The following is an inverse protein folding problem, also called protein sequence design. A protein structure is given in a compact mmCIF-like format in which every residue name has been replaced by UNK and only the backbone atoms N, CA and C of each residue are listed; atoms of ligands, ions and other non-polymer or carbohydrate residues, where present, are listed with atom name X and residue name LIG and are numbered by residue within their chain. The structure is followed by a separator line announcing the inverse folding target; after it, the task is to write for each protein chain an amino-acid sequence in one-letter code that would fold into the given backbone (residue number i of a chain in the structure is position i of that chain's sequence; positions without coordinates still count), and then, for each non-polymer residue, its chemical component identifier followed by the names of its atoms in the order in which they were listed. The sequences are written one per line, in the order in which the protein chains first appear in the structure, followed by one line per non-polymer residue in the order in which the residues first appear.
data_IF_299319017172
#
_entry.id   IF_299319017172
#
_cell.length_a   1.000
_cell.length_b   1.000
_cell.length_c   1.000
_cell.angle_alpha   90.00
_cell.angle_beta   90.00
_cell.angle_gamma   90.00
#
_symmetry.space_group_name_H-M   'P 1'
#
loop_
_entity.id
_entity.type
_entity.pdbx_description
1 polymer ?
#
# COMPACT_ATOMS: atom_id res chain seq x y z
N UNK A 1 -71.08 -42.60 48.50
CA UNK A 1 -69.56 -42.04 48.37
C UNK A 1 -69.09 -41.55 46.92
N UNK A 2 -68.99 -40.09 46.93
CA UNK A 2 -68.53 -39.72 45.62
C UNK A 2 -67.17 -39.26 45.42
N UNK A 3 -65.87 -39.81 44.90
CA UNK A 3 -64.45 -39.34 44.84
C UNK A 3 -64.60 -38.72 43.82
N UNK A 4 -63.79 -37.27 44.19
CA UNK A 4 -63.92 -36.47 43.28
C UNK A 4 -62.28 -36.50 43.17
N UNK A 5 -62.11 -35.92 41.44
CA UNK A 5 -60.44 -36.76 41.14
C UNK A 5 -60.27 -34.88 40.87
N UNK A 6 -59.13 -34.15 41.00
CA UNK A 6 -58.68 -33.16 41.00
C UNK A 6 -57.67 -33.45 39.48
N UNK A 7 -57.92 -32.74 38.71
CA UNK A 7 -56.83 -32.96 37.51
C UNK A 7 -56.27 -31.53 38.14
N UNK A 8 -54.55 -31.65 38.06
CA UNK A 8 -53.49 -30.87 37.86
C UNK A 8 -53.08 -30.38 36.65
N UNK A 9 -53.84 -29.36 36.05
CA UNK A 9 -53.13 -29.02 35.03
C UNK A 9 -51.48 -28.40 35.31
N UNK A 10 -50.49 -28.84 34.91
CA UNK A 10 -48.82 -28.38 34.21
C UNK A 10 -48.85 -27.51 33.51
N UNK A 11 -48.61 -26.37 33.68
CA UNK A 11 -48.03 -25.09 33.04
C UNK A 11 -47.30 -25.56 32.42
N UNK A 12 -46.55 -25.93 31.33
CA UNK A 12 -45.08 -25.64 30.99
C UNK A 12 -44.46 -24.27 30.13
N UNK A 13 -43.88 -23.73 31.24
CA UNK A 13 -43.22 -22.49 30.40
C UNK A 13 -41.69 -22.81 29.81
N UNK A 14 -42.14 -22.59 28.07
CA UNK A 14 -40.88 -22.45 27.80
C UNK A 14 -40.11 -21.07 28.08
N UNK A 15 -39.05 -21.35 27.95
CA UNK A 15 -38.15 -20.19 28.22
C UNK A 15 -37.60 -20.21 26.43
N UNK A 16 -38.02 -18.94 26.03
CA UNK A 16 -37.20 -18.90 24.62
C UNK A 16 -36.06 -17.86 25.04
N UNK A 17 -35.14 -18.73 24.90
CA UNK A 17 -33.25 -17.92 24.63
C UNK A 17 -33.23 -17.05 23.87
N UNK A 18 -33.18 -16.27 23.54
CA UNK A 18 -32.84 -15.02 22.53
C UNK A 18 -31.20 -15.09 22.70
N UNK A 19 -30.96 -15.99 21.96
CA UNK A 19 -28.92 -15.67 21.27
C UNK A 19 -29.18 -14.43 20.76
N UNK A 20 -28.85 -13.44 21.41
CA UNK A 20 -28.09 -12.06 20.84
C UNK A 20 -26.67 -12.77 20.24
N UNK A 21 -27.13 -12.33 18.69
CA UNK A 21 -25.62 -12.44 17.50
C UNK A 21 -25.00 -11.12 17.83
N UNK A 22 -24.16 -10.93 18.44
CA UNK A 22 -23.09 -9.93 18.57
C UNK A 22 -22.86 -10.05 17.17
N UNK A 23 -23.33 -8.69 16.43
CA UNK A 23 -23.13 -8.49 14.64
C UNK A 23 -21.99 -7.39 14.97
N UNK A 24 -20.34 -7.61 15.16
CA UNK A 24 -19.55 -6.33 15.75
C UNK A 24 -19.75 -6.07 14.17
N UNK A 25 -19.96 -4.84 13.96
CA UNK A 25 -19.66 -3.99 12.95
C UNK A 25 -18.51 -3.91 12.73
N UNK A 26 -17.35 -4.13 11.64
CA UNK A 26 -16.41 -4.14 10.91
C UNK A 26 -16.27 -2.91 10.54
N UNK A 27 -15.19 -1.78 11.69
CA UNK A 27 -14.70 -0.53 11.17
C UNK A 27 -14.16 -0.94 9.89
N UNK A 28 -14.05 -0.52 9.13
CA UNK A 28 -13.26 -0.41 8.01
C UNK A 28 -11.80 0.01 8.35
N UNK A 29 -10.65 -0.98 7.61
CA UNK A 29 -9.24 -0.36 8.29
C UNK A 29 -8.73 1.18 7.57
N UNK A 30 -8.26 1.99 9.14
CA UNK A 30 -7.85 2.75 8.86
C UNK A 30 -6.79 3.45 7.54
N UNK A 31 -7.12 4.10 6.42
CA UNK A 31 -6.53 4.71 5.48
C UNK A 31 -5.31 5.74 6.04
N UNK A 32 -4.24 5.16 5.22
CA UNK A 32 -2.56 5.57 5.81
C UNK A 32 -2.69 7.32 5.89
N UNK A 33 -2.51 7.82 6.96
CA UNK A 33 -2.36 8.66 6.96
C UNK A 33 -0.69 9.27 7.70
N UNK A 34 -0.18 10.66 7.32
CA UNK A 34 1.16 11.17 7.57
C UNK A 34 0.88 11.35 9.00
N UNK A 35 1.85 10.93 9.76
CA UNK A 35 2.28 11.07 11.04
C UNK A 35 1.52 10.28 12.14
N UNK A 36 0.74 9.34 11.53
CA UNK A 36 0.12 7.87 11.77
C UNK A 36 0.42 6.60 11.69
N UNK A 37 0.44 5.72 12.74
CA UNK A 37 0.93 4.09 12.61
C UNK A 37 0.48 3.81 10.82
N UNK A 38 1.58 3.27 10.53
CA UNK A 38 1.41 2.23 8.79
C UNK A 38 0.13 1.35 9.35
N UNK A 39 -0.65 1.50 8.26
CA UNK A 39 -1.63 0.44 7.98
C UNK A 39 -0.74 -0.50 7.62
N UNK A 40 -1.82 -2.13 8.25
CA UNK A 40 -0.52 -3.46 7.79
C UNK A 40 -1.02 -4.20 6.81
N UNK A 41 -0.39 -4.61 5.97
CA UNK A 41 -0.86 -5.53 4.72
C UNK A 41 0.21 -6.35 4.97
N UNK A 42 -0.77 -7.39 3.88
CA UNK A 42 0.03 -8.63 3.41
C UNK A 42 -0.02 -8.72 1.96
N UNK A 43 0.79 -9.07 1.10
CA UNK A 43 0.60 -9.22 -0.17
C UNK A 43 1.32 -10.20 -0.84
N UNK A 44 1.32 -10.73 -2.27
CA UNK A 44 2.25 -11.70 -2.59
C UNK A 44 3.24 -10.77 -3.39
N UNK A 45 4.82 -11.51 -3.33
CA UNK A 45 5.72 -10.76 -4.51
C UNK A 45 5.42 -11.60 -5.34
N UNK A 46 6.10 -11.22 -6.56
CA UNK A 46 6.21 -12.27 -7.96
C UNK A 46 6.90 -13.41 -7.85
N UNK A 47 7.33 -13.74 -6.65
CA UNK A 47 7.68 -15.01 -6.36
C UNK A 47 6.72 -16.25 -5.65
N UNK A 48 5.04 -15.26 -5.42
CA UNK A 48 4.34 -16.12 -5.17
C UNK A 48 4.56 -16.18 -2.97
N UNK A 49 5.82 -15.46 -2.48
CA UNK A 49 5.88 -15.59 -1.45
C UNK A 49 5.21 -14.37 -0.78
N UNK A 50 4.13 -14.42 0.21
CA UNK A 50 3.75 -13.68 1.45
C UNK A 50 4.87 -12.43 1.67
N UNK A 51 4.85 -11.37 1.33
CA UNK A 51 5.21 -10.50 2.17
C UNK A 51 4.43 -9.50 2.93
N UNK A 52 4.82 -9.24 4.30
CA UNK A 52 4.22 -8.75 5.46
C UNK A 52 4.89 -7.76 5.62
N UNK A 53 3.93 -5.90 5.74
CA UNK A 53 4.94 -4.77 6.09
C UNK A 53 5.58 -4.86 7.73
N UNK A 54 4.67 -5.54 8.56
CA UNK A 54 5.76 -6.24 9.96
C UNK A 54 6.83 -6.55 9.95
N UNK A 55 6.94 -7.69 8.82
CA UNK A 55 8.53 -8.01 8.54
C UNK A 55 9.72 -7.85 8.69
N UNK A 56 9.18 -6.14 8.20
CA UNK A 56 10.25 -4.38 7.97
C UNK A 56 10.22 -3.87 9.31
N UNK A 57 10.00 -4.42 10.55
CA UNK A 57 9.98 -3.40 12.21
C UNK A 57 11.36 -2.86 11.99
N UNK A 58 11.36 -1.30 12.11
CA UNK A 58 12.35 -1.12 12.61
C UNK A 58 13.23 -0.64 11.45
N UNK A 59 12.64 -0.86 9.94
CA UNK A 59 13.69 -0.44 9.17
C UNK A 59 12.75 1.11 8.86
N UNK A 60 13.35 1.78 7.42
CA UNK A 60 12.54 2.38 6.98
C UNK A 60 12.23 2.08 5.69
N UNK A 61 10.79 2.33 5.37
CA UNK A 61 10.14 1.46 4.10
C UNK A 61 9.83 2.79 3.16
N UNK A 62 9.86 2.29 1.51
CA UNK A 62 9.18 2.88 0.81
C UNK A 62 8.51 1.90 -0.01
N UNK A 63 7.26 2.50 -0.07
CA UNK A 63 6.23 1.88 -1.04
C UNK A 63 5.73 2.43 -2.37
N UNK A 64 6.14 2.37 -3.25
CA UNK A 64 6.03 2.84 -4.52
C UNK A 64 5.00 2.18 -5.64
N UNK A 65 4.13 2.93 -5.76
CA UNK A 65 3.12 2.75 -7.09
C UNK A 65 3.38 2.68 -8.52
N UNK A 66 3.61 1.82 -9.15
CA UNK A 66 4.09 1.93 -10.32
C UNK A 66 3.16 1.32 -11.62
N UNK A 67 2.96 1.34 -12.81
CA UNK A 67 2.50 1.08 -13.81
C UNK A 67 3.35 1.28 -14.92
N UNK A 68 4.29 -0.06 -15.74
CA UNK A 68 4.88 0.22 -17.00
C UNK A 68 4.61 0.96 -18.75
N UNK A 69 2.98 1.13 -18.34
CA UNK A 69 2.64 1.95 -19.42
C UNK A 69 2.39 3.44 -18.83
N UNK A 70 2.77 3.74 -17.74
CA UNK A 70 2.48 5.23 -18.00
C UNK A 70 3.78 5.79 -17.88
N UNK A 71 3.58 7.29 -18.52
CA UNK A 71 4.64 7.61 -19.44
C UNK A 71 4.78 8.64 -18.25
N UNK A 72 4.58 8.87 -17.05
CA UNK A 72 5.14 9.58 -15.76
C UNK A 72 5.76 8.85 -15.06
N UNK A 73 5.49 7.35 -15.12
CA UNK A 73 6.82 6.29 -14.71
C UNK A 73 7.72 6.06 -15.52
N UNK A 74 7.92 6.55 -17.31
CA UNK A 74 8.58 5.96 -17.73
C UNK A 74 9.89 6.71 -18.06
N UNK A 75 9.13 8.67 -17.11
CA UNK A 75 10.09 9.23 -17.13
C UNK A 75 11.58 8.95 -16.18
N UNK A 76 10.53 8.55 -14.68
CA UNK A 76 12.02 8.22 -13.87
C UNK A 76 12.78 6.69 -14.19
N UNK A 77 11.60 6.01 -14.80
CA UNK A 77 12.76 4.83 -15.33
C UNK A 77 13.86 4.76 -16.22
N UNK A 78 13.43 5.33 -17.50
CA UNK A 78 13.90 5.95 -18.78
C UNK A 78 15.46 6.87 -18.40
N UNK A 79 15.28 7.91 -17.70
CA UNK A 79 15.95 8.64 -16.84
C UNK A 79 16.88 8.17 -16.33
N UNK A 80 16.79 6.87 -15.43
CA UNK A 80 17.67 6.25 -14.69
C UNK A 80 17.16 6.73 -12.92
N UNK A 81 16.26 7.62 -12.98
CA UNK A 81 16.30 8.20 -12.06
C UNK A 81 15.57 6.94 -10.62
N UNK A 82 15.10 6.26 -11.01
CA UNK A 82 14.06 5.51 -9.88
C UNK A 82 15.27 4.24 -9.45
N UNK A 83 16.29 3.49 -10.38
CA UNK A 83 16.73 3.31 -10.26
C UNK A 83 18.21 3.50 -9.43
N UNK A 84 18.67 5.09 -9.21
CA UNK A 84 19.61 5.62 -8.25
C UNK A 84 19.18 5.95 -7.22
N UNK A 85 18.04 5.77 -6.95
CA UNK A 85 17.36 5.75 -5.62
C UNK A 85 17.05 4.34 -4.76
N UNK A 86 16.44 3.48 -5.68
CA UNK A 86 16.47 2.09 -5.59
C UNK A 86 18.05 1.76 -4.55
N UNK A 87 18.86 1.81 -6.24
CA UNK A 87 20.22 1.66 -5.48
C UNK A 87 20.92 1.97 -4.39
N UNK A 88 20.80 3.27 -3.86
CA UNK A 88 21.16 4.46 -3.36
C UNK A 88 20.93 4.09 -1.87
N UNK A 89 19.25 3.84 -1.48
CA UNK A 89 18.79 3.98 -0.61
C UNK A 89 18.74 2.14 0.32
N UNK A 90 18.27 1.27 -0.64
CA UNK A 90 18.56 -0.38 -0.14
C UNK A 90 19.87 -0.58 0.05
N UNK A 91 20.89 -0.30 -0.29
CA UNK A 91 22.61 0.12 -0.04
C UNK A 91 22.89 0.87 1.28
N UNK A 92 21.64 1.56 1.91
CA UNK A 92 21.61 2.17 3.18
C UNK A 92 20.46 1.27 4.08
N UNK A 93 20.08 0.54 3.41
CA UNK A 93 19.37 -0.26 4.88
C UNK A 93 17.55 -0.43 4.59
N UNK A 94 17.45 1.19 4.07
CA UNK A 94 16.11 1.41 3.44
C UNK A 94 15.13 -0.16 2.49
N UNK A 95 14.02 -0.38 3.33
CA UNK A 95 13.45 -1.44 2.16
C UNK A 95 12.51 -0.58 0.92
N UNK A 96 12.61 -1.15 -0.27
CA UNK A 96 12.09 -0.52 -1.58
C UNK A 96 11.09 -1.66 -1.71
N UNK A 97 9.45 -1.38 -1.65
CA UNK A 97 8.72 -2.24 -2.25
C UNK A 97 7.70 -1.85 -3.49
N UNK A 98 8.11 -1.99 -4.23
CA UNK A 98 7.55 -1.52 -5.23
C UNK A 98 5.63 -2.67 -5.75
N UNK A 99 4.66 -1.64 -5.93
CA UNK A 99 3.58 -2.59 -6.21
C UNK A 99 2.96 -1.93 -7.36
N UNK A 100 1.90 -3.06 -7.82
CA UNK A 100 1.13 -3.01 -9.52
C UNK A 100 -0.14 -3.27 -8.08
N UNK A 101 -1.14 -2.21 -8.05
CA UNK A 101 -2.84 -2.36 -7.95
C UNK A 101 -3.54 -2.42 -9.02
N UNK A 102 -3.56 -2.17 -10.14
CA UNK A 102 -4.56 -2.02 -11.06
C UNK A 102 -5.17 -3.72 -11.28
N UNK A 103 -6.71 -3.28 -11.56
CA UNK A 103 -7.51 -4.70 -11.47
C UNK A 103 -7.10 -5.65 -12.89
N UNK A 104 -6.98 -6.72 -12.93
CA UNK A 104 -7.01 -7.44 -14.17
C UNK A 104 -8.13 -7.13 -14.95
N UNK A 105 -6.86 -7.39 -16.17
CA UNK A 105 -7.64 -6.21 -17.72
C UNK A 105 -6.97 -5.50 -17.64
N UNK A 106 -7.03 -4.17 -16.76
CA UNK A 106 -6.72 -3.04 -16.82
C UNK A 106 -5.10 -2.27 -16.95
N UNK A 107 -4.98 -1.14 -17.28
CA UNK A 107 -3.85 -0.79 -17.80
C UNK A 107 -3.76 -0.24 -16.35
N UNK A 108 -2.33 -1.24 -16.15
CA UNK A 108 -1.02 -1.24 -15.01
C UNK A 108 -1.08 -2.56 -13.91
N UNK A 109 -1.91 -3.37 -14.82
CA UNK A 109 -2.40 -4.87 -13.92
C UNK A 109 -1.20 -5.58 -14.67
N UNK A 110 -0.25 -6.74 -14.21
CA UNK A 110 0.98 -7.48 -14.51
C UNK A 110 0.67 -8.43 -13.97
N UNK A 111 0.84 -9.53 -14.33
CA UNK A 111 1.29 -10.88 -13.92
C UNK A 111 2.68 -11.00 -13.68
N UNK A 112 3.04 -11.67 -12.42
CA UNK A 112 3.99 -12.53 -11.94
C UNK A 112 5.52 -12.13 -12.98
N UNK A 113 5.56 -12.63 -14.11
CA UNK A 113 5.92 -13.00 -15.36
C UNK A 113 6.33 -11.47 -16.29
N UNK A 114 5.64 -10.50 -16.58
CA UNK A 114 5.27 -9.25 -16.51
C UNK A 114 6.10 -9.05 -15.65
N UNK A 115 5.76 -8.37 -14.33
CA UNK A 115 6.68 -7.61 -13.26
C UNK A 115 8.27 -7.96 -13.46
N UNK A 116 8.24 -9.48 -13.37
CA UNK A 116 9.62 -10.02 -13.71
C UNK A 116 10.31 -8.89 -15.24
N UNK A 117 9.30 -8.94 -16.47
CA UNK A 117 10.06 -8.81 -17.72
C UNK A 117 10.33 -7.02 -17.31
N UNK A 118 9.74 -6.20 -16.49
CA UNK A 118 9.48 -4.91 -16.79
C UNK A 118 10.23 -4.77 -15.72
N UNK A 119 11.23 -5.18 -14.61
CA UNK A 119 12.12 -4.92 -13.47
C UNK A 119 13.70 -5.31 -14.62
N UNK A 120 13.21 -6.36 -15.32
CA UNK A 120 14.88 -6.32 -16.03
C UNK A 120 14.84 -5.15 -17.15
N UNK A 121 13.81 -5.40 -17.85
CA UNK A 121 13.85 -3.95 -18.57
C UNK A 121 14.29 -2.59 -17.98
N UNK A 122 13.42 -2.29 -17.28
CA UNK A 122 14.14 -1.18 -16.19
C UNK A 122 15.48 -1.16 -15.77
N UNK A 123 16.02 -2.29 -15.51
CA UNK A 123 17.03 -3.00 -14.50
C UNK A 123 17.16 -2.45 -12.81
N UNK A 124 15.67 -2.25 -12.68
CA UNK A 124 15.22 -1.88 -11.34
C UNK A 124 15.73 -2.78 -9.77
N UNK A 125 15.82 -2.59 -9.08
CA UNK A 125 16.21 -3.45 -7.99
C UNK A 125 15.89 -2.89 -6.65
N UNK A 126 14.63 -3.04 -6.68
CA UNK A 126 13.64 -2.76 -5.68
C UNK A 126 13.80 -4.00 -4.88
N UNK A 127 13.68 -3.76 -3.35
CA UNK A 127 13.57 -5.12 -2.04
C UNK A 127 12.76 -6.09 -2.61
N UNK A 128 11.77 -6.01 -3.08
CA UNK A 128 10.15 -6.86 -3.32
C UNK A 128 9.23 -6.33 -4.35
N UNK A 129 9.17 -6.43 -5.82
CA UNK A 129 7.73 -6.10 -6.25
C UNK A 129 6.34 -7.19 -5.88
N UNK A 130 5.88 -6.29 -5.15
CA UNK A 130 4.39 -6.86 -4.59
C UNK A 130 3.23 -6.66 -5.63
N UNK A 131 2.31 -7.66 -5.90
CA UNK A 131 1.06 -7.72 -7.01
C UNK A 131 -0.06 -7.86 -5.92
N UNK A 132 -1.03 -6.42 -6.27
CA UNK A 132 -2.08 -6.07 -5.58
C UNK A 132 -3.33 -6.22 -6.61
N UNK A 133 -3.42 -7.11 -7.00
CA UNK A 133 -4.67 -7.00 -8.20
C UNK A 133 -6.18 -6.70 -7.55
N UNK A 134 -6.33 -6.57 -6.65
CA UNK A 134 -7.63 -6.32 -5.56
C UNK A 134 -7.59 -4.82 -5.09
N UNK A 135 -6.59 -4.72 -5.33
CA UNK A 135 -6.32 -2.98 -4.83
C UNK A 135 -6.53 -2.57 -3.54
N UNK A 136 -6.43 -3.90 -2.83
CA UNK A 136 -6.34 -3.88 -1.24
C UNK A 136 -5.23 -2.67 -0.50
N UNK A 137 -4.20 -2.86 -0.57
CA UNK A 137 -2.93 -2.33 -0.57
C UNK A 137 -3.30 -0.60 -1.06
N UNK A 138 -3.06 -0.74 -2.34
CA UNK A 138 -3.44 0.47 -2.83
C UNK A 138 -4.35 1.06 -2.08
N UNK A 139 -5.83 0.60 -1.75
CA UNK A 139 -7.13 1.98 -1.48
C UNK A 139 -6.21 2.32 0.08
N UNK A 140 -5.85 1.22 0.52
CA UNK A 140 -5.49 1.30 2.10
C UNK A 140 -4.20 2.51 2.74
N UNK A 141 -4.21 2.65 1.46
CA UNK A 141 -2.54 3.50 1.21
C UNK A 141 -2.57 4.96 0.26
N UNK A 142 -4.27 4.84 0.23
CA UNK A 142 -5.01 6.21 -1.01
C UNK A 142 -4.65 6.41 -2.00
N UNK A 143 -3.30 5.30 -2.34
CA UNK A 143 -2.70 5.61 -3.52
C UNK A 143 -3.85 5.88 -4.87
N UNK A 144 -3.39 6.82 -5.73
CA UNK A 144 -4.39 7.02 -6.94
C UNK A 144 -3.88 7.04 -8.41
N UNK A 145 -2.22 7.37 -8.34
CA UNK A 145 -1.87 7.80 -9.73
C UNK A 145 -0.40 6.74 -9.39
N UNK A 146 -0.09 6.93 -10.80
CA UNK A 146 1.54 5.96 -10.75
C UNK A 146 2.31 7.29 -11.49
N UNK A 147 3.81 7.39 -10.62
CA UNK A 147 4.06 6.99 -9.81
C UNK A 147 3.54 7.70 -8.33
N UNK A 148 3.26 6.88 -6.98
CA UNK A 148 2.77 7.00 -5.70
C UNK A 148 3.77 6.84 -4.85
N UNK A 149 4.09 7.66 -4.39
CA UNK A 149 5.17 7.39 -2.89
C UNK A 149 4.78 7.28 -1.35
N UNK A 150 5.19 6.59 -0.96
CA UNK A 150 4.86 6.76 0.66
C UNK A 150 6.42 6.27 1.20
N UNK A 151 6.38 7.30 2.12
CA UNK A 151 7.48 6.95 3.10
C UNK A 151 7.56 6.77 4.60
N UNK A 152 7.33 5.25 4.87
CA UNK A 152 7.03 4.99 6.69
C UNK A 152 8.81 4.81 7.29
N UNK A 153 8.79 5.38 8.02
CA UNK A 153 9.77 5.96 9.50
C UNK A 153 10.08 4.38 10.05
N UNK A 154 11.53 4.44 11.17
CA UNK A 154 11.93 3.14 11.41
C UNK A 154 11.05 2.95 13.27
N UNK A 155 9.90 3.99 12.95
CA UNK A 155 8.99 3.77 14.13
C UNK A 155 7.69 2.80 13.67
N UNK A 156 7.68 2.82 12.19
CA UNK A 156 6.48 2.67 11.59
C UNK A 156 5.36 3.17 11.01
N UNK A 157 5.43 4.95 11.50
CA UNK A 157 4.66 5.86 11.16
C UNK A 157 4.69 5.49 9.56
N UNK A 158 3.70 6.82 8.94
CA UNK A 158 3.96 7.64 7.83
C UNK A 158 4.84 8.43 8.19
N UNK A 159 5.49 9.10 7.17
CA UNK A 159 6.60 9.89 7.40
C UNK A 159 6.31 11.01 5.94
N UNK A 160 5.52 10.49 4.59
CA UNK A 160 5.32 11.15 3.64
C UNK A 160 4.59 10.40 2.90
N UNK A 161 3.75 10.78 2.14
CA UNK A 161 2.54 10.60 1.11
C UNK A 161 2.38 11.44 -0.22
N UNK A 162 2.43 11.35 -1.14
CA UNK A 162 2.29 11.77 -2.62
C UNK A 162 3.37 11.70 -3.54
N UNK A 163 3.75 12.56 -4.38
CA UNK A 163 4.35 12.83 -5.66
C UNK A 163 5.76 12.29 -5.22
N UNK A 164 6.78 11.75 -6.79
CA UNK A 164 8.17 11.42 -6.90
C UNK A 164 8.70 12.84 -6.37
N UNK A 165 8.42 13.58 -7.05
CA UNK A 165 8.83 15.01 -7.47
C UNK A 165 8.26 16.17 -7.62
N UNK A 166 8.35 17.65 -7.59
CA UNK A 166 7.62 18.98 -7.94
C UNK A 166 7.11 19.13 -9.71
N UNK A 167 7.49 18.33 -10.32
CA UNK A 167 7.53 18.54 -11.71
C UNK A 167 6.66 17.00 -12.60
N UNK A 168 5.30 17.94 -12.49
CA UNK A 168 4.18 16.87 -12.97
C UNK A 168 4.13 16.51 -14.68
N UNK A 169 5.66 16.14 -15.25
CA UNK A 169 5.92 16.30 -16.63
C UNK A 169 6.33 14.49 -17.29
N UNK A 170 6.09 14.70 -17.94
CA UNK A 170 6.77 13.15 -19.26
C UNK A 170 8.19 13.16 -19.79
N UNK A 171 8.82 14.19 -19.32
CA UNK A 171 10.19 14.83 -20.14
C UNK A 171 11.23 14.34 -19.30
N UNK A 172 12.28 13.39 -19.67
CA UNK A 172 13.48 13.14 -19.09
C UNK A 172 14.30 14.13 -18.53
N UNK A 173 14.49 15.03 -19.07
CA UNK A 173 15.41 16.13 -18.57
C UNK A 173 14.61 16.95 -17.87
N UNK A 174 13.26 16.96 -17.23
CA UNK A 174 12.92 18.07 -15.76
C UNK A 174 13.18 17.11 -14.51
N UNK A 175 13.74 15.87 -14.99
CA UNK A 175 14.49 15.17 -13.66
C UNK A 175 15.89 15.68 -12.64
N UNK A 176 16.37 16.32 -13.95
CA UNK A 176 17.63 17.05 -13.22
C UNK A 176 17.57 18.08 -12.56
N UNK A 177 16.57 18.44 -12.82
CA UNK A 177 15.73 19.91 -12.25
C UNK A 177 15.03 19.88 -11.05
N UNK A 178 13.91 18.87 -10.91
CA UNK A 178 12.63 18.41 -9.98
C UNK A 178 13.36 18.62 -8.84
N UNK A 179 12.70 18.77 -7.71
CA UNK A 179 12.80 18.91 -6.35
C UNK A 179 12.55 17.16 -6.30
N UNK A 180 12.97 16.62 -5.87
CA UNK A 180 12.84 14.99 -5.38
C UNK A 180 12.31 15.06 -3.95
N UNK A 181 10.93 14.62 -3.71
CA UNK A 181 10.49 14.62 -2.52
C UNK A 181 10.80 13.42 -1.70
N UNK A 182 10.76 11.80 -2.11
CA UNK A 182 11.21 10.83 -1.41
C UNK A 182 13.17 11.18 -1.22
N UNK A 183 13.72 11.76 -2.03
CA UNK A 183 15.36 11.67 -1.53
C UNK A 183 15.33 12.79 -0.54
N UNK A 184 14.27 13.82 -0.24
CA UNK A 184 14.36 14.76 0.79
C UNK A 184 13.92 14.25 2.11
N UNK A 185 13.02 13.03 1.85
CA UNK A 185 12.11 12.84 3.16
C UNK A 185 13.21 11.53 3.60
N UNK A 186 13.92 11.16 2.83
CA UNK A 186 14.80 9.52 3.18
C UNK A 186 16.18 10.40 3.53
N UNK A 187 16.58 11.04 3.16
CA UNK A 187 17.68 11.91 3.56
C UNK A 187 17.59 12.86 5.23
N UNK A 188 16.10 13.05 5.41
CA UNK A 188 16.10 14.20 6.73
C UNK A 188 15.73 12.99 7.57
N UNK A 189 15.17 11.51 7.47
CA UNK A 189 15.25 10.43 8.34
C UNK A 189 16.66 10.25 8.56
N UNK A 190 17.02 9.37 7.60
CA UNK A 190 18.59 9.45 7.71
C UNK A 190 19.80 10.47 8.86
N UNK A 191 19.13 11.82 8.47
CA UNK A 191 20.13 12.86 9.65
C UNK A 191 19.07 12.74 11.25
N UNK A 192 18.15 12.27 11.09
CA UNK A 192 17.31 12.44 12.45
C UNK A 192 16.73 13.38 12.59
N UNK A 193 16.37 14.02 11.32
CA UNK A 193 15.41 15.49 11.36
C UNK A 193 14.29 14.82 10.96
N UNK A 194 13.45 16.14 11.04
CA UNK A 194 11.43 16.26 10.45
C UNK A 194 11.91 16.03 9.19
N UNK A 195 10.93 15.42 8.37
CA UNK A 195 10.38 15.26 7.20
C UNK A 195 9.81 16.51 7.10
N UNK A 196 10.43 18.13 6.33
CA UNK A 196 10.00 19.58 5.65
C UNK A 196 8.72 19.15 4.79
N UNK A 197 8.39 18.56 4.13
CA UNK A 197 7.21 18.21 2.86
C UNK A 197 6.71 16.68 3.61
N UNK A 198 5.63 16.57 3.86
CA UNK A 198 4.74 15.54 4.75
C UNK A 198 4.08 15.02 3.65
N UNK A 199 3.60 15.64 2.48
CA UNK A 199 2.67 15.50 2.12
C UNK A 199 2.62 16.20 0.96
N UNK A 200 2.19 15.38 -0.67
CA UNK A 200 1.87 16.10 -1.53
C UNK A 200 0.79 15.84 -2.47
N UNK A 201 0.27 15.92 -3.34
CA UNK A 201 -0.64 15.35 -4.49
C UNK A 201 -0.09 14.71 -5.51
N UNK A 202 0.28 12.88 -5.44
CA UNK A 202 1.12 12.39 -6.43
C UNK A 202 0.25 12.79 -8.08
N UNK A 203 0.81 12.78 -9.23
CA UNK A 203 0.88 12.84 -10.21
C UNK A 203 1.05 11.46 -11.33
N UNK A 204 0.17 11.55 -12.57
CA UNK A 204 0.56 10.55 -13.24
C UNK A 204 -1.02 9.86 -14.06
N UNK A 205 -0.68 8.58 -14.26
CA UNK A 205 -1.82 8.08 -14.30
C UNK A 205 -3.05 7.23 -13.32
N UNK A 206 -3.98 7.33 -13.64
CA UNK A 206 -5.08 6.70 -12.26
C UNK A 206 -4.54 5.30 -12.47
N UNK A 207 -4.32 5.02 -11.25
CA UNK A 207 -4.83 3.10 -10.67
C UNK A 207 -5.60 2.64 -11.26
N UNK A 208 -6.45 2.15 -11.96
CA UNK A 208 -7.57 1.21 -12.22
C UNK A 208 -7.80 0.05 -11.29
N UNK A 209 -8.52 0.85 -10.38
CA UNK A 209 -8.91 -0.55 -9.41
C UNK A 209 -10.23 -1.26 -9.93
N UNK A 210 -10.72 -2.50 -9.38
CA UNK A 210 -11.68 -2.89 -9.71
C UNK A 210 -13.17 -2.56 -9.37
N UNK A 211 -14.18 -2.08 -9.60
CA UNK A 211 -15.74 -1.72 -9.06
C UNK A 211 -15.40 -2.92 -7.59
N UNK A 212 -16.33 -2.70 -7.12
CA UNK A 212 -16.71 -3.29 -6.04
C UNK A 212 -18.16 -3.76 -6.10
#
# INVERSE_FOLDING_TARGET
MRVSTKTMSVVALAAISILAVDQAIAVPPPTARVGEPAPQFNAQDITGKTIRLGDYAGKTIVLEWTNDGCPFVGKHYDSGNMQALQQKYTAAGVVWLTLASSAPGEQGYVTPAEAKADLAHWRATPTDFLLDPNGIVGRLYDARATPNMVVIDRTGRVAYMGAIDDTPSTRLADVKTAHNYVTAALDALAAGQPVAVTSTRAYGCSIKYSDE
#
